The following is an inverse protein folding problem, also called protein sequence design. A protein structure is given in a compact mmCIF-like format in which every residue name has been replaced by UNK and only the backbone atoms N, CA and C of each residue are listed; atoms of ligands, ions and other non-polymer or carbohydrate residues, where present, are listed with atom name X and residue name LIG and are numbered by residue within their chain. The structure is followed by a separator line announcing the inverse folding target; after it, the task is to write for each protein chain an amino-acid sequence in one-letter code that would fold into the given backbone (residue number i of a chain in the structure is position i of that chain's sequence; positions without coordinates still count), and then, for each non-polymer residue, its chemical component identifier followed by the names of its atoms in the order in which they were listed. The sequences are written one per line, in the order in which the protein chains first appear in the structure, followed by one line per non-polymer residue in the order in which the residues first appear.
data_IF_113248496509
#
_entry.id   IF_113248496509
#
_cell.length_a   1.000
_cell.length_b   1.000
_cell.length_c   1.000
_cell.angle_alpha   90.00
_cell.angle_beta   90.00
_cell.angle_gamma   90.00
#
_symmetry.space_group_name_H-M   'P 1'
#
loop_
_entity.id
_entity.type
_entity.pdbx_description
1 polymer ?
#
# COMPACT_ATOMS: atom_id res chain seq x y z
N UNK A 1 76.57 1.21 7.72
CA UNK A 1 76.96 2.09 6.74
C UNK A 1 75.12 2.39 6.91
N UNK A 2 74.96 3.81 6.78
CA UNK A 2 74.50 5.45 6.38
C UNK A 2 74.79 5.06 5.52
N UNK A 3 74.00 6.11 4.92
CA UNK A 3 73.37 7.17 4.79
C UNK A 3 72.20 7.65 3.61
N UNK A 4 71.34 8.47 4.28
CA UNK A 4 70.75 9.59 3.71
C UNK A 4 69.59 9.56 2.08
N UNK A 5 68.40 9.71 1.74
CA UNK A 5 67.56 11.18 2.49
C UNK A 5 66.10 11.06 1.78
N UNK A 6 65.38 11.93 2.87
CA UNK A 6 64.06 11.96 2.57
C UNK A 6 63.91 13.40 1.52
N UNK A 7 62.55 14.64 1.90
CA UNK A 7 61.38 14.19 0.78
C UNK A 7 61.52 14.89 0.08
N UNK A 8 59.81 15.07 -0.75
CA UNK A 8 59.13 16.13 -1.43
C UNK A 8 57.78 15.95 -1.61
N UNK A 9 57.19 17.23 -1.15
CA UNK A 9 56.11 17.45 -0.92
C UNK A 9 55.58 18.49 -2.04
N UNK A 10 54.35 18.27 -2.05
CA UNK A 10 53.65 19.60 -2.62
C UNK A 10 52.74 19.28 -3.73
N UNK A 11 51.27 19.98 -3.93
CA UNK A 11 49.92 20.32 -2.80
C UNK A 11 48.81 20.37 -3.86
N UNK A 12 48.23 20.88 -3.15
CA UNK A 12 46.73 21.27 -3.25
C UNK A 12 46.41 22.34 -4.35
N UNK A 13 45.41 22.30 -4.93
CA UNK A 13 45.27 23.45 -6.13
C UNK A 13 43.62 23.49 -5.95
N UNK A 14 42.80 24.27 -5.27
CA UNK A 14 41.56 24.79 -5.60
C UNK A 14 41.13 25.71 -6.49
N UNK A 15 40.61 25.64 -7.55
CA UNK A 15 40.40 26.46 -8.65
C UNK A 15 38.71 27.41 -8.71
N UNK A 16 39.30 28.35 -7.48
CA UNK A 16 37.84 29.46 -7.49
C UNK A 16 38.41 30.25 -8.53
N UNK A 17 37.48 30.90 -9.48
CA UNK A 17 37.50 31.97 -10.35
C UNK A 17 36.43 32.42 -10.20
N UNK A 18 36.67 33.85 -9.89
CA UNK A 18 35.44 34.86 -9.97
C UNK A 18 36.30 35.89 -11.20
N UNK A 19 35.11 36.70 -11.86
CA UNK A 19 35.11 37.20 -12.78
C UNK A 19 34.42 38.03 -12.92
N UNK A 20 34.48 39.42 -12.51
CA UNK A 20 34.01 40.77 -12.37
C UNK A 20 34.49 41.76 -13.12
N UNK A 21 33.98 42.64 -14.12
CA UNK A 21 33.84 43.88 -14.03
C UNK A 21 32.92 44.61 -15.32
N UNK A 22 31.66 45.08 -15.05
CA UNK A 22 31.40 46.35 -14.87
C UNK A 22 31.42 47.39 -16.36
N UNK A 23 30.16 48.01 -16.47
CA UNK A 23 30.16 49.35 -16.70
C UNK A 23 28.60 49.91 -16.50
N UNK A 24 28.60 50.99 -16.14
CA UNK A 24 26.97 51.69 -15.52
C UNK A 24 25.78 52.20 -16.43
N UNK A 25 25.49 52.28 -16.47
CA UNK A 25 24.00 53.10 -17.15
C UNK A 25 23.11 53.70 -16.52
N UNK A 26 22.82 55.11 -15.81
CA UNK A 26 21.82 55.67 -15.05
C UNK A 26 20.43 55.80 -15.72
N UNK A 27 19.57 55.27 -15.49
CA UNK A 27 18.04 54.74 -15.68
C UNK A 27 17.04 54.74 -14.55
N UNK A 28 16.46 55.69 -14.10
CA UNK A 28 15.46 55.64 -13.40
C UNK A 28 14.52 54.42 -12.63
N UNK A 29 14.17 54.66 -11.40
CA UNK A 29 13.90 54.53 -10.39
C UNK A 29 12.29 53.96 -11.04
N UNK A 30 11.78 52.82 -10.82
CA UNK A 30 10.32 52.37 -10.97
C UNK A 30 10.44 51.38 -9.97
N UNK A 31 10.52 51.24 -8.75
CA UNK A 31 9.36 50.39 -8.33
C UNK A 31 8.14 49.67 -8.73
N UNK A 32 7.88 48.78 -9.19
CA UNK A 32 6.55 48.16 -8.76
C UNK A 32 7.22 47.24 -7.28
N UNK A 33 6.71 47.56 -6.31
CA UNK A 33 5.90 46.50 -5.06
C UNK A 33 5.38 45.52 -5.87
N UNK A 34 5.49 44.03 -5.88
CA UNK A 34 4.63 43.73 -5.36
C UNK A 34 5.50 42.22 -5.79
N UNK A 35 5.86 41.77 -4.33
CA UNK A 35 6.15 40.24 -3.95
C UNK A 35 4.74 39.57 -4.25
N UNK A 36 5.43 38.23 -4.85
CA UNK A 36 3.77 37.20 -5.35
C UNK A 36 4.10 36.70 -4.05
N UNK A 37 2.48 36.84 -3.37
CA UNK A 37 2.04 36.30 -2.16
C UNK A 37 2.53 34.98 -1.99
N UNK A 38 2.99 34.40 -0.82
CA UNK A 38 3.60 32.74 -0.88
C UNK A 38 2.24 32.02 -1.19
N UNK A 39 2.62 31.20 -2.15
CA UNK A 39 0.95 30.20 -2.32
C UNK A 39 0.67 29.44 -1.67
N UNK A 40 -0.66 29.76 -0.62
CA UNK A 40 -0.79 29.06 0.34
C UNK A 40 -0.73 27.65 -0.25
N UNK A 41 0.03 26.72 0.49
CA UNK A 41 -0.56 25.29 0.22
C UNK A 41 -2.26 25.19 -0.04
N UNK A 42 -2.06 24.74 -1.05
CA UNK A 42 -3.63 24.23 -1.55
C UNK A 42 -3.63 23.18 -0.88
N UNK A 43 -5.04 22.89 -0.10
CA UNK A 43 -5.13 21.92 1.42
C UNK A 43 -5.49 20.50 0.00
N UNK A 44 -4.41 19.36 0.36
CA UNK A 44 -4.84 18.58 -0.29
C UNK A 44 -5.90 17.86 -0.08
N UNK A 45 -6.73 17.31 -1.12
CA UNK A 45 -7.76 16.94 -1.06
C UNK A 45 -8.07 15.91 -0.10
N UNK A 46 -9.59 15.91 1.01
CA UNK A 46 -9.64 15.12 1.82
C UNK A 46 -9.56 13.55 1.09
N UNK A 47 -8.33 13.07 1.67
CA UNK A 47 -8.59 11.64 1.57
C UNK A 47 -10.11 11.29 1.76
N UNK A 48 -10.69 10.34 0.91
CA UNK A 48 -11.76 9.54 0.47
C UNK A 48 -12.21 8.91 1.57
N UNK A 49 -13.18 9.01 2.66
CA UNK A 49 -13.28 7.82 3.61
C UNK A 49 -13.79 7.21 2.95
N UNK A 50 -13.57 5.54 3.12
CA UNK A 50 -14.04 4.35 2.60
C UNK A 50 -15.40 4.30 2.79
N UNK A 51 -16.03 4.14 2.00
CA UNK A 51 -17.56 3.74 2.03
C UNK A 51 -17.76 2.51 2.49
N UNK A 52 -16.68 1.74 3.63
CA UNK A 52 -17.14 0.76 4.13
C UNK A 52 -16.63 0.20 5.67
N UNK A 53 -17.18 -0.47 6.36
CA UNK A 53 -16.66 -0.95 7.42
C UNK A 53 -15.35 -1.55 7.68
N UNK A 54 -14.67 -0.93 8.16
CA UNK A 54 -13.21 -1.79 8.60
C UNK A 54 -12.53 -1.40 9.73
N UNK A 55 -11.55 -2.08 10.52
CA UNK A 55 -10.98 -2.18 12.01
C UNK A 55 -9.24 -2.40 11.39
N UNK A 56 -8.85 -2.52 12.48
CA UNK A 56 -7.08 -2.66 12.68
C UNK A 56 -7.08 -3.76 13.80
N UNK A 57 -8.42 -3.98 14.44
CA UNK A 57 -8.99 -5.41 15.14
C UNK A 57 -8.61 -7.05 13.97
N UNK A 58 -7.66 -7.57 14.99
CA UNK A 58 -7.45 -9.22 14.07
C UNK A 58 -9.11 -9.56 13.79
N UNK A 59 -10.27 -9.19 14.56
CA UNK A 59 -11.54 -9.63 14.52
C UNK A 59 -12.26 -8.82 14.57
N UNK A 60 -13.27 -8.44 13.51
CA UNK A 60 -14.73 -7.06 13.41
C UNK A 60 -15.70 -7.76 13.21
N UNK A 61 -16.55 -6.89 13.92
CA UNK A 61 -17.69 -7.49 13.35
C UNK A 61 -18.94 -6.70 12.18
N UNK A 62 -19.19 -7.16 11.42
CA UNK A 62 -19.92 -6.13 10.08
C UNK A 62 -21.48 -7.20 10.02
N UNK A 63 -22.45 -6.52 9.31
CA UNK A 63 -23.70 -6.83 9.18
C UNK A 63 -23.68 -7.95 7.80
N UNK A 64 -24.91 -8.87 7.56
CA UNK A 64 -25.24 -9.22 6.31
C UNK A 64 -25.14 -7.94 5.26
N UNK A 65 -24.62 -8.44 4.00
CA UNK A 65 -24.87 -6.87 3.14
C UNK A 65 -24.15 -5.97 3.24
N UNK A 66 -23.47 -5.58 3.79
CA UNK A 66 -22.24 -4.78 4.54
C UNK A 66 -21.41 -4.81 3.82
N UNK A 67 -20.60 -3.43 2.99
CA UNK A 67 -19.71 -3.29 2.43
C UNK A 67 -18.08 -3.43 3.36
N UNK A 68 -17.16 -4.24 3.44
CA UNK A 68 -16.01 -4.31 4.41
C UNK A 68 -14.68 -4.09 3.96
N UNK A 69 -13.99 -4.28 4.49
CA UNK A 69 -12.37 -4.13 4.21
C UNK A 69 -11.89 -4.88 4.88
N UNK A 70 -11.36 -6.18 4.28
CA UNK A 70 -10.51 -6.86 5.31
C UNK A 70 -8.89 -7.20 4.93
N UNK A 71 -8.14 -6.85 5.67
CA UNK A 71 -6.37 -6.92 5.63
C UNK A 71 -6.22 -8.26 5.77
N UNK A 72 -4.65 -8.94 5.17
CA UNK A 72 -4.13 -10.24 5.72
C UNK A 72 -3.84 -10.36 7.07
N UNK A 73 -4.77 -11.83 7.48
CA UNK A 73 -5.08 -12.54 8.19
C UNK A 73 -6.08 -11.39 9.52
N UNK A 74 -6.84 -10.69 8.71
CA UNK A 74 -7.94 -10.22 9.55
C UNK A 74 -8.85 -11.52 9.12
N UNK A 75 -10.13 -11.39 10.42
CA UNK A 75 -11.47 -11.88 10.42
C UNK A 75 -12.52 -10.85 10.31
N UNK A 76 -13.17 -11.13 9.54
CA UNK A 76 -15.02 -10.32 9.46
C UNK A 76 -16.05 -11.23 9.99
N UNK A 77 -16.48 -11.34 11.09
CA UNK A 77 -17.86 -11.87 11.46
C UNK A 77 -19.01 -11.10 11.43
N UNK A 78 -20.09 -12.15 11.29
CA UNK A 78 -21.49 -11.85 10.73
C UNK A 78 -22.24 -12.68 11.66
N UNK A 79 -22.53 -12.05 13.43
CA UNK A 79 -22.86 -12.66 13.68
C UNK A 79 -24.76 -13.53 13.73
N UNK A 80 -25.08 -12.30 13.19
CA UNK A 80 -26.59 -12.95 12.15
C UNK A 80 -26.84 -14.30 11.78
N UNK A 81 -25.60 -14.06 10.72
CA UNK A 81 -25.36 -15.41 10.22
C UNK A 81 -24.58 -16.76 11.07
N UNK A 82 -23.75 -16.63 12.13
CA UNK A 82 -22.89 -17.56 12.82
C UNK A 82 -21.20 -17.31 11.58
N UNK A 83 -21.36 -16.40 10.65
CA UNK A 83 -20.23 -16.71 10.03
C UNK A 83 -18.80 -16.07 10.69
N UNK A 84 -17.88 -16.43 9.95
CA UNK A 84 -16.67 -15.55 10.09
C UNK A 84 -15.58 -16.33 8.96
N UNK A 85 -15.20 -14.91 8.22
CA UNK A 85 -14.14 -14.53 6.90
C UNK A 85 -12.62 -14.99 7.28
N UNK A 86 -11.92 -15.54 6.82
CA UNK A 86 -10.51 -14.73 7.17
C UNK A 86 -9.90 -14.80 5.98
N UNK A 87 -8.94 -13.96 5.46
CA UNK A 87 -8.34 -13.73 4.86
C UNK A 87 -7.08 -14.19 4.70
N UNK A 88 -6.76 -14.99 4.02
CA UNK A 88 -5.01 -15.39 4.11
C UNK A 88 -4.48 -14.90 2.68
N UNK A 89 -3.07 -14.53 2.94
CA UNK A 89 -2.21 -14.30 1.69
C UNK A 89 -0.75 -15.44 2.21
N UNK A 90 -0.62 -15.74 1.03
CA UNK A 90 0.23 -16.70 0.67
C UNK A 90 1.46 -15.67 -0.27
N UNK A 91 2.68 -15.48 0.34
CA UNK A 91 3.61 -14.92 -0.53
C UNK A 91 4.58 -15.38 -0.80
N UNK A 92 5.01 -16.33 -2.19
CA UNK A 92 6.09 -16.73 -2.67
C UNK A 92 6.99 -15.61 -3.08
N UNK A 93 8.15 -15.51 -2.28
CA UNK A 93 9.11 -15.38 -3.08
C UNK A 93 10.29 -16.09 -3.77
N UNK A 94 10.42 -15.26 -4.75
CA UNK A 94 10.78 -16.09 -5.82
C UNK A 94 12.50 -15.40 -5.93
N UNK A 95 13.94 -15.38 -4.82
CA UNK A 95 15.07 -15.10 -4.87
C UNK A 95 15.50 -15.08 -6.63
N UNK A 96 16.37 -14.15 -6.96
CA UNK A 96 17.41 -14.24 -7.92
C UNK A 96 18.13 -15.47 -7.40
N UNK A 97 18.99 -15.91 -8.48
CA UNK A 97 20.05 -16.99 -8.76
C UNK A 97 21.14 -16.59 -8.23
N UNK A 98 21.21 -15.00 -8.46
CA UNK A 98 22.67 -14.59 -7.95
C UNK A 98 22.51 -14.30 -6.52
N UNK A 99 23.22 -14.77 -5.63
CA UNK A 99 23.41 -14.37 -4.19
C UNK A 99 24.16 -13.47 -3.69
N UNK A 100 24.44 -12.20 -4.74
CA UNK A 100 24.59 -10.88 -4.44
C UNK A 100 23.31 -9.67 -4.85
N UNK A 101 21.91 -10.66 -5.22
CA UNK A 101 21.44 -9.79 -5.31
C UNK A 101 19.95 -10.43 -3.76
N UNK A 102 19.99 -9.34 -3.20
CA UNK A 102 18.52 -9.14 -2.09
C UNK A 102 17.55 -9.87 -2.83
N UNK A 103 16.90 -11.43 -1.76
CA UNK A 103 15.55 -11.09 -2.19
C UNK A 103 14.72 -10.36 -2.00
N UNK A 104 14.80 -9.35 -2.93
CA UNK A 104 13.93 -8.11 -2.77
C UNK A 104 12.33 -7.79 -3.16
N UNK A 105 11.67 -9.16 -3.93
CA UNK A 105 10.34 -8.95 -4.05
C UNK A 105 9.81 -10.40 -3.88
N UNK A 106 8.74 -10.09 -3.13
CA UNK A 106 7.36 -10.89 -3.29
C UNK A 106 6.79 -11.07 -4.51
N UNK A 107 7.45 -11.54 -5.45
CA UNK A 107 6.99 -11.95 -7.24
C UNK A 107 5.42 -12.81 -7.37
N UNK A 108 4.76 -12.92 -6.02
CA UNK A 108 3.78 -13.71 -6.42
C UNK A 108 2.71 -13.32 -4.69
N UNK A 109 1.54 -12.56 -4.54
CA UNK A 109 0.78 -13.17 -3.49
C UNK A 109 -0.47 -13.63 -3.73
N UNK A 110 -0.89 -14.44 -3.44
CA UNK A 110 -1.96 -15.52 -3.51
C UNK A 110 -2.94 -15.66 -2.49
N UNK A 111 -4.26 -14.62 -2.72
CA UNK A 111 -5.22 -14.09 -1.60
C UNK A 111 -6.37 -15.63 -1.86
N UNK A 112 -6.25 -15.73 -0.40
CA UNK A 112 -7.38 -16.67 -0.21
C UNK A 112 -8.35 -16.43 1.04
N UNK A 113 -9.64 -16.63 0.54
CA UNK A 113 -10.71 -17.11 1.94
C UNK A 113 -11.10 -18.10 1.97
N UNK A 114 -10.96 -18.39 3.67
CA UNK A 114 -11.55 -19.22 4.63
C UNK A 114 -12.57 -18.80 5.15
N UNK A 115 -13.88 -19.51 4.96
CA UNK A 115 -15.34 -19.00 5.43
C UNK A 115 -15.91 -19.82 6.25
N UNK A 116 -16.08 -19.79 7.40
CA UNK A 116 -16.46 -20.94 8.27
C UNK A 116 -18.19 -20.65 8.79
N UNK A 117 -18.73 -21.14 9.06
CA UNK A 117 -20.10 -21.29 10.29
C UNK A 117 -20.19 -21.83 11.49
N UNK A 118 -20.79 -21.49 12.20
CA UNK A 118 -20.96 -22.03 14.09
C UNK A 118 -19.65 -22.53 14.10
N UNK A 119 -18.65 -21.92 13.49
CA UNK A 119 -17.19 -22.66 14.27
C UNK A 119 -16.80 -24.14 13.16
N UNK A 120 -17.21 -24.25 12.12
CA UNK A 120 -17.40 -25.12 11.00
C UNK A 120 -16.68 -24.35 9.67
N UNK A 121 -15.50 -24.76 9.24
CA UNK A 121 -15.06 -24.36 8.26
C UNK A 121 -15.90 -24.76 6.79
N UNK A 122 -16.70 -24.26 6.29
CA UNK A 122 -17.40 -24.53 4.78
C UNK A 122 -16.53 -24.60 3.40
N UNK A 123 -15.38 -24.22 3.34
CA UNK A 123 -14.26 -23.94 2.07
C UNK A 123 -13.25 -23.67 2.55
N UNK A 124 -11.88 -23.29 1.74
CA UNK A 124 -11.17 -22.22 1.48
C UNK A 124 -10.45 -22.48 0.39
N UNK A 125 -11.00 -21.42 -0.43
CA UNK A 125 -10.75 -21.09 -1.38
C UNK A 125 -9.98 -19.89 -2.25
N UNK A 126 -9.12 -19.70 -2.98
CA UNK A 126 -8.66 -18.80 -3.92
C UNK A 126 -9.26 -17.76 -4.18
N UNK A 127 -8.91 -15.92 -3.82
CA UNK A 127 -9.62 -15.04 -3.97
C UNK A 127 -10.44 -14.76 -5.70
N UNK A 128 -11.25 -14.69 -5.91
CA UNK A 128 -11.96 -14.36 -7.27
C UNK A 128 -12.86 -13.29 -6.95
N UNK A 129 -13.45 -12.50 -8.17
CA UNK A 129 -14.21 -11.47 -8.01
C UNK A 129 -15.35 -12.05 -7.21
N UNK A 130 -16.28 -13.54 -7.38
CA UNK A 130 -17.34 -13.83 -6.71
C UNK A 130 -17.13 -15.68 -6.16
N UNK A 131 -17.02 -15.50 -5.31
CA UNK A 131 -16.69 -16.83 -4.08
C UNK A 131 -17.55 -17.41 -3.38
N UNK A 132 -18.07 -18.22 -3.55
CA UNK A 132 -19.18 -18.97 -2.83
C UNK A 132 -19.01 -19.88 -2.36
N UNK A 133 -19.74 -20.05 -1.08
CA UNK A 133 -19.18 -20.93 0.28
C UNK A 133 -20.42 -21.05 1.13
N UNK A 134 -20.95 -22.49 0.58
CA UNK A 134 -22.23 -22.94 1.06
C UNK A 134 -23.37 -22.19 0.22
N UNK A 135 -24.14 -21.43 1.02
CA UNK A 135 -25.42 -21.00 0.99
C UNK A 135 -25.12 -19.47 0.58
N UNK A 136 -23.80 -19.32 0.83
CA UNK A 136 -23.54 -17.65 0.43
C UNK A 136 -22.61 -17.27 -0.35
N UNK A 137 -22.24 -15.92 -0.72
CA UNK A 137 -21.47 -15.53 -1.48
C UNK A 137 -20.77 -14.23 -1.52
N UNK A 138 -19.73 -14.50 -1.35
CA UNK A 138 -18.88 -13.28 -1.54
C UNK A 138 -18.24 -12.48 -2.37
N UNK A 139 -18.47 -11.68 -2.39
CA UNK A 139 -18.46 -10.32 -3.79
C UNK A 139 -17.34 -9.63 -3.53
N UNK A 140 -16.34 -9.36 -4.57
CA UNK A 140 -15.38 -8.33 -4.75
C UNK A 140 -15.79 -6.99 -5.09
N UNK A 141 -16.10 -5.85 -3.80
CA UNK A 141 -16.07 -4.27 -4.54
C UNK A 141 -14.91 -3.50 -5.13
N UNK A 142 -13.85 -3.48 -4.03
CA UNK A 142 -12.09 -3.18 -4.89
C UNK A 142 -11.42 -4.12 -3.74
N UNK A 143 -10.54 -4.29 -4.58
CA UNK A 143 -8.89 -5.13 -4.68
C UNK A 143 -7.86 -3.93 -4.27
N UNK A 144 -7.19 -3.48 -3.23
CA UNK A 144 -5.91 -2.94 -3.41
C UNK A 144 -4.75 -3.91 -3.42
N UNK A 145 -4.17 -3.62 -4.02
CA UNK A 145 -2.74 -4.08 -3.71
C UNK A 145 -1.79 -2.80 -3.95
N UNK A 146 -1.55 -2.61 -2.58
CA UNK A 146 -0.75 -1.60 -1.80
C UNK A 146 0.81 -1.96 -2.02
N UNK A 147 1.83 -2.07 -2.76
CA UNK A 147 3.11 -2.93 -2.63
C UNK A 147 4.11 -1.92 -1.65
N UNK A 148 3.84 -1.76 -0.64
CA UNK A 148 4.79 -1.05 0.37
C UNK A 148 5.18 -2.59 1.43
N UNK A 149 6.79 -2.68 1.22
CA UNK A 149 7.55 -3.64 1.55
C UNK A 149 7.34 -3.68 3.22
N UNK A 150 7.34 -2.78 3.74
CA UNK A 150 7.03 -2.16 5.10
C UNK A 150 5.93 -2.49 5.80
N UNK A 151 4.63 -1.96 4.83
CA UNK A 151 3.06 -2.40 5.80
C UNK A 151 2.68 -3.25 5.03
N UNK A 152 3.03 -3.91 4.24
CA UNK A 152 1.59 -5.34 3.41
C UNK A 152 0.64 -4.78 3.98
N UNK A 153 -0.50 -4.10 3.10
CA UNK A 153 -1.61 -3.71 3.04
C UNK A 153 -2.31 -3.85 2.50
N UNK A 154 -1.79 -5.68 2.17
CA UNK A 154 -3.33 -6.44 1.26
C UNK A 154 -4.25 -6.24 1.67
N UNK A 155 -5.45 -5.40 0.85
CA UNK A 155 -6.88 -5.24 1.45
C UNK A 155 -7.74 -5.37 0.33
N UNK A 156 -8.71 -5.92 0.77
CA UNK A 156 -9.84 -6.72 -0.18
C UNK A 156 -10.85 -5.91 0.16
N UNK A 157 -11.77 -5.10 -0.23
CA UNK A 157 -13.23 -4.80 0.15
C UNK A 157 -13.97 -5.88 -0.77
N UNK A 158 -15.11 -6.76 0.59
CA UNK A 158 -16.24 -7.15 0.27
C UNK A 158 -17.59 -7.13 0.62
N UNK A 159 -18.50 -7.34 -0.03
CA UNK A 159 -19.91 -7.94 0.66
C UNK A 159 -20.40 -9.39 0.56
N UNK A 160 -20.66 -10.13 1.98
CA UNK A 160 -21.64 -11.17 1.67
C UNK A 160 -23.49 -10.78 1.53
N UNK A 161 -23.54 -12.18 0.70
CA UNK A 161 -24.69 -12.24 -0.02
C UNK A 161 -25.24 -13.39 0.74
N UNK A 162 -26.47 -13.87 0.71
CA UNK A 162 -27.44 -15.18 0.61
C UNK A 162 -27.36 -15.29 -1.04
N UNK A 163 -27.10 -16.62 -1.46
CA UNK A 163 -27.07 -17.06 -2.55
C UNK A 163 -29.44 -17.66 -2.30
N UNK A 164 -30.29 -16.77 -3.22
CA UNK A 164 -31.51 -17.40 -3.20
C UNK A 164 -31.43 -19.15 -3.88
N UNK A 165 -31.87 -19.83 -3.00
CA UNK A 165 -32.52 -20.92 -2.99
C UNK A 165 -33.32 -21.22 -4.04
N UNK A 166 -33.24 -20.85 -5.69
CA UNK A 166 -34.13 -21.01 -6.70
C UNK A 166 -35.10 -22.76 -6.10
N UNK A 167 -36.05 -22.19 -5.42
CA UNK A 167 -37.11 -23.35 -5.03
C UNK A 167 -37.82 -22.97 -6.41
N UNK A 168 -37.69 -24.35 -7.24
CA UNK A 168 -38.90 -24.63 -8.19
C UNK A 168 -39.79 -25.05 -7.63
N UNK A 169 -40.38 -24.31 -7.33
CA UNK A 169 -41.96 -24.53 -7.23
C UNK A 169 -42.55 -25.67 -8.50
N UNK A 170 -42.44 -26.76 -8.10
CA UNK A 170 -43.35 -27.71 -8.72
C UNK A 170 -44.34 -27.79 -9.77
#
# INVERSE_FOLDING_TARGET
MKTLATPLLFALALVLTACRTAVPATGTSSLPDTAEPPETPTPSPPTPTPNYAWSNAETFEVELGQAFGLRADQTASIPSEGLAILHIVNIEFKCPSDPQVSCEVPLIATDYFQVSQGGKILDTQPWEEEMVFGDYMLKTIAHYEGYDYENHNFEIVLTVERRETINNTP
#
